data_IF_394492012531
#
_entry.id   IF_394492012531
#
_cell.length_a   1.000
_cell.length_b   1.000
_cell.length_c   1.000
_cell.angle_alpha   90.00
_cell.angle_beta   90.00
_cell.angle_gamma   90.00
#
_symmetry.space_group_name_H-M   'P 1'
#
loop_
_entity.id
_entity.type
_entity.pdbx_description
1 polymer ?
#
# COMPACT_ATOMS: atom_id res chain seq x y z
N UNK A 1 15.87 -4.85 -27.13
CA UNK A 1 15.30 -4.58 -25.40
C UNK A 1 13.70 -4.21 -26.05
N UNK A 2 12.79 -4.29 -25.34
CA UNK A 2 11.61 -4.00 -25.44
C UNK A 2 10.85 -3.56 -24.06
N UNK A 3 10.60 -2.36 -24.04
CA UNK A 3 10.24 -1.76 -22.65
C UNK A 3 8.79 -2.51 -22.09
N UNK A 4 8.80 -2.75 -21.07
CA UNK A 4 7.63 -3.88 -20.68
C UNK A 4 7.08 -2.86 -20.10
N UNK A 5 5.89 -2.17 -20.44
CA UNK A 5 5.27 -1.60 -19.55
C UNK A 5 4.60 -2.38 -18.24
N UNK A 6 5.02 -2.28 -17.10
CA UNK A 6 4.22 -2.80 -16.16
C UNK A 6 2.37 -2.96 -16.27
N UNK A 7 1.63 -3.89 -16.33
CA UNK A 7 0.09 -3.25 -16.38
C UNK A 7 -0.24 -2.31 -15.00
N UNK A 8 -1.31 -1.27 -15.41
CA UNK A 8 -1.33 -0.61 -14.10
C UNK A 8 -1.48 -0.72 -13.17
N UNK A 9 -0.87 -0.69 -11.27
CA UNK A 9 -1.32 -1.05 -10.61
C UNK A 9 -2.45 -0.91 -10.08
N UNK A 10 -3.91 -1.46 -9.74
CA UNK A 10 -4.98 -1.33 -9.10
C UNK A 10 -4.77 -1.12 -7.65
N UNK A 11 -5.16 0.32 -7.35
CA UNK A 11 -5.55 1.12 -6.03
C UNK A 11 -6.44 1.25 -5.72
N UNK A 12 -6.72 0.75 -4.29
CA UNK A 12 -8.19 1.01 -3.17
C UNK A 12 -7.26 2.24 -2.12
N UNK A 13 -7.73 3.47 -1.91
CA UNK A 13 -7.62 4.36 -1.12
C UNK A 13 -8.77 4.33 -0.05
N UNK A 14 -8.24 3.63 1.35
CA UNK A 14 -9.82 3.98 2.29
C UNK A 14 -9.29 5.38 2.93
N UNK A 15 -10.03 6.42 2.88
CA UNK A 15 -10.54 7.82 3.38
C UNK A 15 -11.35 7.41 4.96
N UNK A 16 -10.57 6.90 5.82
CA UNK A 16 -10.75 7.10 6.91
C UNK A 16 -11.73 8.14 8.15
N UNK A 17 -11.77 9.36 7.25
CA UNK A 17 -11.87 10.64 8.43
C UNK A 17 -13.29 10.64 9.00
N UNK A 18 -13.82 9.60 9.22
CA UNK A 18 -15.14 9.23 10.16
C UNK A 18 -14.62 7.47 10.22
N UNK A 19 -13.46 7.07 10.68
CA UNK A 19 -13.06 5.90 11.04
C UNK A 19 -13.23 4.63 10.20
N UNK A 20 -13.51 3.65 10.36
CA UNK A 20 -13.41 2.42 9.58
C UNK A 20 -13.92 1.43 10.31
N UNK A 21 -15.10 0.21 10.23
CA UNK A 21 -15.54 -0.82 10.67
C UNK A 21 -15.72 -1.83 9.19
N UNK A 22 -15.66 -2.91 9.76
CA UNK A 22 -16.06 -3.87 8.43
C UNK A 22 -17.20 -3.94 8.04
N UNK A 23 -18.49 -3.95 8.96
CA UNK A 23 -19.59 -3.43 7.74
C UNK A 23 -19.56 -1.81 6.65
N UNK A 24 -18.74 -0.83 7.30
CA UNK A 24 -18.55 -0.04 6.58
C UNK A 24 -17.42 -0.48 5.26
N UNK A 25 -16.55 -1.17 5.51
CA UNK A 25 -15.48 -1.80 4.40
C UNK A 25 -16.44 -2.20 3.28
N UNK A 26 -17.22 -3.14 3.69
CA UNK A 26 -18.15 -4.14 2.90
C UNK A 26 -19.22 -3.05 2.06
N UNK A 27 -19.66 -2.25 2.90
CA UNK A 27 -20.57 -1.07 2.49
C UNK A 27 -19.98 -0.38 1.51
N UNK A 28 -18.78 0.33 1.46
CA UNK A 28 -18.22 0.99 0.48
C UNK A 28 -17.60 0.20 -0.57
N UNK A 29 -17.22 -0.93 -0.66
CA UNK A 29 -16.88 -1.84 -1.90
C UNK A 29 -18.25 -2.53 -2.62
N UNK A 30 -19.71 -2.40 -2.14
CA UNK A 30 -20.52 -2.44 -2.93
C UNK A 30 -20.99 -1.07 -3.83
N UNK A 31 -20.90 -0.19 -2.82
CA UNK A 31 -20.61 1.06 -2.97
C UNK A 31 -19.83 1.32 -4.88
N UNK A 32 -18.94 1.08 -4.88
CA UNK A 32 -17.95 1.05 -5.76
C UNK A 32 -18.37 0.12 -6.64
N UNK A 33 -19.42 -0.55 -6.93
CA UNK A 33 -19.61 -1.52 -7.95
C UNK A 33 -19.19 -3.20 -7.41
N UNK A 34 -18.62 -3.30 -6.35
CA UNK A 34 -18.52 -4.64 -6.71
C UNK A 34 -19.41 -5.20 -6.30
N UNK A 35 -20.09 -6.14 -7.05
CA UNK A 35 -21.19 -7.11 -7.39
C UNK A 35 -21.57 -8.13 -6.07
N UNK A 36 -22.46 -8.09 -5.19
CA UNK A 36 -23.26 -8.58 -4.14
C UNK A 36 -23.55 -9.74 -4.17
N UNK A 37 -23.81 -10.75 -5.56
CA UNK A 37 -24.29 -11.73 -5.85
C UNK A 37 -22.93 -12.78 -5.71
N UNK A 38 -21.78 -11.96 -5.92
CA UNK A 38 -20.32 -12.40 -6.39
C UNK A 38 -20.16 -12.52 -4.70
N UNK A 39 -20.10 -11.52 -3.88
CA UNK A 39 -19.59 -11.28 -2.79
C UNK A 39 -20.60 -12.36 -1.48
N UNK A 40 -21.76 -12.42 -2.10
CA UNK A 40 -22.70 -13.38 -0.91
C UNK A 40 -22.47 -15.02 -1.53
N UNK A 41 -22.11 -15.06 -2.72
CA UNK A 41 -21.60 -16.32 -3.00
C UNK A 41 -19.90 -16.75 -2.90
N UNK A 42 -19.22 -16.08 -2.57
CA UNK A 42 -18.08 -16.36 -1.98
C UNK A 42 -18.38 -16.50 -0.28
N UNK A 43 -18.97 -15.48 0.62
CA UNK A 43 -19.50 -15.85 1.95
C UNK A 43 -20.02 -17.27 1.92
N UNK A 44 -20.70 -17.99 1.30
CA UNK A 44 -21.25 -19.03 1.39
C UNK A 44 -20.52 -20.23 1.13
N UNK A 45 -19.74 -19.51 1.10
CA UNK A 45 -18.59 -21.09 0.99
C UNK A 45 -18.05 -21.27 2.44
N UNK A 46 -18.12 -20.50 3.85
CA UNK A 46 -17.52 -20.65 4.40
C UNK A 46 -18.33 -21.83 4.94
N UNK A 47 -18.37 -22.32 6.39
CA UNK A 47 -18.55 -23.50 6.35
C UNK A 47 -19.13 -23.16 8.24
N UNK A 48 -20.27 -21.71 7.80
CA UNK A 48 -21.06 -21.16 8.86
C UNK A 48 -22.18 -21.10 8.14
N UNK A 49 -23.52 -21.34 8.92
CA UNK A 49 -24.59 -20.85 8.66
C UNK A 49 -25.72 -20.14 9.56
N UNK A 50 -27.10 -20.18 9.29
CA UNK A 50 -27.28 -18.93 10.83
C UNK A 50 -27.59 -17.56 10.20
N UNK A 51 -26.73 -17.02 9.25
CA UNK A 51 -26.66 -15.66 8.86
C UNK A 51 -27.05 -14.63 6.87
N UNK A 52 -27.24 -13.92 7.74
CA UNK A 52 -28.25 -13.08 6.03
C UNK A 52 -27.31 -11.90 5.66
N UNK A 53 -26.99 -10.86 4.73
CA UNK A 53 -26.39 -10.04 4.68
C UNK A 53 -27.91 -8.99 4.29
N UNK A 54 -28.21 -8.25 5.25
CA UNK A 54 -28.93 -6.83 4.91
C UNK A 54 -28.20 -5.63 3.96
N UNK A 55 -28.54 -5.18 2.90
CA UNK A 55 -27.92 -4.20 2.21
C UNK A 55 -28.87 -3.31 1.93
N UNK A 56 -28.90 -1.95 2.27
CA UNK A 56 -29.72 -0.72 2.40
C UNK A 56 -29.02 0.52 2.03
N UNK A 57 -29.88 1.02 0.99
CA UNK A 57 -29.69 2.59 0.66
C UNK A 57 -29.82 3.77 1.73
N UNK A 58 -28.85 4.18 2.35
CA UNK A 58 -28.88 4.80 3.54
C UNK A 58 -28.57 6.37 3.41
N UNK A 59 -28.60 7.26 4.25
CA UNK A 59 -28.07 8.85 4.34
C UNK A 59 -27.29 8.98 5.89
N UNK A 60 -26.49 9.50 5.53
CA UNK A 60 -25.63 9.89 6.87
C UNK A 60 -25.09 11.75 6.87
N UNK A 61 -26.09 12.37 7.51
CA UNK A 61 -25.76 13.72 6.63
C UNK A 61 -26.37 13.70 5.70
N UNK A 62 -25.54 14.53 4.42
CA UNK A 62 -25.65 15.04 2.96
C UNK A 62 -25.60 14.25 2.16
N UNK A 63 -24.71 12.23 2.90
CA UNK A 63 -24.39 12.07 1.80
C UNK A 63 -24.95 10.67 1.74
N UNK A 64 -25.17 9.97 0.76
CA UNK A 64 -26.24 8.64 0.14
C UNK A 64 -24.84 7.84 0.00
N UNK A 65 -25.16 6.53 1.18
CA UNK A 65 -24.24 5.51 1.20
C UNK A 65 -25.11 4.00 1.47
N UNK A 66 -24.00 3.45 1.10
CA UNK A 66 -24.41 2.03 1.14
C UNK A 66 -24.27 1.07 2.93
N UNK A 67 -24.99 1.10 3.35
CA UNK A 67 -25.07 0.20 4.40
C UNK A 67 -25.35 -1.04 4.45
N UNK A 68 -24.29 -1.71 5.08
CA UNK A 68 -24.38 -3.55 5.21
C UNK A 68 -24.50 -3.80 6.52
N UNK A 69 -25.73 -5.15 6.82
CA UNK A 69 -25.74 -5.61 8.77
C UNK A 69 -25.58 -7.19 8.44
N UNK A 70 -24.28 -7.33 9.09
CA UNK A 70 -25.01 -9.11 9.10
C UNK A 70 -25.89 -9.37 10.28
N UNK A 71 -27.10 -10.13 9.80
CA UNK A 71 -27.94 -10.64 11.23
C UNK A 71 -27.43 -11.97 11.15
N UNK A 72 -27.55 -12.60 12.52
CA UNK A 72 -26.65 -13.91 12.85
C UNK A 72 -27.93 -14.24 13.78
N UNK A 73 -28.25 -15.44 13.96
CA UNK A 73 -29.29 -16.81 14.46
C UNK A 73 -28.62 -16.86 16.15
N UNK A 74 -27.03 -16.83 15.46
CA UNK A 74 -26.28 -17.08 16.60
C UNK A 74 -25.85 -16.24 18.35
N UNK A 75 -26.22 -16.93 18.83
CA UNK A 75 -25.80 -16.17 20.62
C UNK A 75 -24.30 -16.37 20.58
N UNK A 76 -23.41 -15.51 20.03
CA UNK A 76 -21.98 -15.05 20.67
C UNK A 76 -21.58 -16.71 20.80
N UNK A 77 -21.24 -17.92 20.18
CA UNK A 77 -19.64 -18.56 20.09
C UNK A 77 -18.55 -17.71 20.17
N UNK A 78 -18.32 -17.68 21.24
CA UNK A 78 -16.61 -17.48 21.60
C UNK A 78 -16.04 -18.39 20.72
N UNK A 79 -15.53 -18.10 19.76
CA UNK A 79 -14.31 -18.92 18.68
C UNK A 79 -12.91 -18.60 18.93
N UNK A 80 -11.98 -19.55 19.16
CA UNK A 80 -10.74 -19.13 19.59
C UNK A 80 -10.36 -19.04 17.90
N UNK A 81 -9.05 -18.39 17.94
CA UNK A 81 -8.41 -17.90 16.94
C UNK A 81 -8.27 -18.99 16.17
N UNK A 82 -7.62 -20.38 16.82
CA UNK A 82 -7.25 -21.41 15.84
C UNK A 82 -8.64 -21.81 15.14
N UNK A 83 -9.36 -21.83 15.58
CA UNK A 83 -11.06 -22.60 15.10
C UNK A 83 -11.50 -21.35 14.08
N UNK A 84 -11.58 -20.16 13.70
CA UNK A 84 -11.75 -19.11 12.49
C UNK A 84 -10.58 -19.56 11.59
N UNK A 85 -9.31 -19.79 12.27
CA UNK A 85 -8.45 -20.18 10.83
C UNK A 85 -9.31 -21.60 10.00
N UNK A 86 -9.12 -22.27 10.77
CA UNK A 86 -9.62 -23.68 10.40
C UNK A 86 -10.94 -23.70 9.44
N UNK A 87 -12.01 -22.49 9.83
CA UNK A 87 -13.00 -22.15 9.00
C UNK A 87 -12.54 -21.55 7.67
N UNK A 88 -11.72 -20.38 7.62
CA UNK A 88 -11.14 -20.19 6.61
C UNK A 88 -9.91 -20.65 5.53
N UNK A 89 -9.48 -22.23 5.97
CA UNK A 89 -8.77 -23.01 5.34
C UNK A 89 -9.89 -24.06 4.86
N UNK A 90 -10.95 -24.70 5.42
CA UNK A 90 -12.19 -25.75 5.22
C UNK A 90 -12.78 -25.03 4.08
N UNK A 91 -13.02 -23.30 3.82
CA UNK A 91 -13.74 -22.79 2.61
C UNK A 91 -12.70 -22.88 1.84
N UNK A 92 -13.89 -23.18 0.11
CA UNK A 92 -13.72 -23.27 -1.06
C UNK A 92 -13.51 -22.05 -1.59
N UNK A 93 -12.62 -20.84 -1.04
CA UNK A 93 -12.15 -19.67 -1.43
C UNK A 93 -10.80 -19.68 -1.97
N UNK A 94 -10.51 -18.56 -3.04
CA UNK A 94 -9.48 -18.29 -3.90
C UNK A 94 -7.91 -18.07 -2.53
N UNK A 95 -6.91 -18.49 -3.11
CA UNK A 95 -5.88 -18.20 -1.63
C UNK A 95 -5.23 -17.32 -1.91
N UNK A 96 -5.60 -16.32 -2.29
CA UNK A 96 -5.33 -15.16 -2.18
C UNK A 96 -6.62 -14.22 -0.58
N UNK A 97 -7.34 -15.11 -1.08
CA UNK A 97 -8.61 -14.57 0.02
C UNK A 97 -8.43 -14.96 1.29
N UNK A 98 -7.82 -16.35 1.00
CA UNK A 98 -7.73 -17.64 2.10
C UNK A 98 -6.72 -16.26 2.75
N UNK A 99 -5.89 -16.12 2.78
CA UNK A 99 -4.09 -15.79 3.08
C UNK A 99 -4.84 -14.13 3.55
N UNK A 100 -5.37 -13.27 2.95
CA UNK A 100 -5.85 -11.93 3.51
C UNK A 100 -7.03 -12.31 4.68
N UNK A 101 -7.66 -13.15 4.54
CA UNK A 101 -8.78 -13.41 5.88
C UNK A 101 -7.54 -13.82 6.86
N UNK A 102 -7.36 -15.00 6.82
CA UNK A 102 -6.26 -15.94 8.01
C UNK A 102 -5.28 -14.40 8.57
N UNK A 103 -4.66 -13.59 7.45
CA UNK A 103 -3.66 -12.52 7.77
C UNK A 103 -4.64 -11.78 9.03
N UNK A 104 -5.46 -11.13 8.66
CA UNK A 104 -6.71 -9.96 9.50
C UNK A 104 -6.59 -10.94 11.16
N UNK A 105 -7.02 -12.15 10.61
CA UNK A 105 -7.66 -12.71 12.15
C UNK A 105 -6.56 -13.05 12.87
N UNK A 106 -5.10 -13.27 11.89
CA UNK A 106 -4.07 -13.64 13.10
C UNK A 106 -3.13 -12.20 14.04
N UNK A 107 -3.63 -10.89 13.00
CA UNK A 107 -3.07 -9.49 13.75
C UNK A 107 -4.45 -9.10 14.66
N UNK A 108 -5.45 -9.33 14.45
CA UNK A 108 -6.28 -9.34 15.40
C UNK A 108 -6.08 -10.18 16.50
N UNK A 109 -5.38 -11.19 16.55
CA UNK A 109 -5.42 -12.17 17.65
C UNK A 109 -4.19 -11.79 18.37
N UNK A 110 -2.97 -11.62 17.41
CA UNK A 110 -1.71 -10.83 18.30
C UNK A 110 -2.21 -9.74 19.29
N UNK A 111 -2.95 -8.88 18.82
CA UNK A 111 -3.76 -7.66 19.42
C UNK A 111 -4.33 -8.52 21.19
N UNK A 112 -5.03 -8.76 20.80
CA UNK A 112 -5.96 -9.42 21.72
C UNK A 112 -5.17 -10.11 22.71
N UNK A 113 -4.13 -10.27 22.38
CA UNK A 113 -3.32 -11.85 22.91
C UNK A 113 -2.57 -11.08 23.97
N UNK A 114 -2.02 -9.61 23.28
CA UNK A 114 -0.96 -8.28 23.78
C UNK A 114 -2.08 -7.67 25.08
N UNK A 115 -3.38 -7.55 24.87
CA UNK A 115 -4.04 -6.31 25.75
C UNK A 115 -4.47 -7.43 26.84
N UNK A 116 -4.46 -9.29 26.89
CA UNK A 116 -4.60 -9.65 27.69
C UNK A 116 -3.88 -10.64 28.63
N UNK A 117 -2.58 -10.36 28.04
CA UNK A 117 -1.09 -10.87 28.92
C UNK A 117 -1.10 -12.37 28.50
N UNK A 118 -1.78 -12.82 27.51
CA UNK A 118 -2.00 -14.67 27.24
C UNK A 118 -1.19 -14.68 25.87
N UNK A 119 -0.67 -16.13 25.58
CA UNK A 119 -0.57 -16.93 23.98
C UNK A 119 -1.45 -16.69 23.64
N UNK A 120 -0.95 -16.24 21.98
CA UNK A 120 -1.96 -16.19 21.13
C UNK A 120 -2.87 -17.78 20.93
N UNK A 121 -2.02 -18.23 21.08
CA UNK A 121 -3.20 -20.01 21.31
C UNK A 121 -4.30 -19.71 21.89
N UNK A 122 -4.11 -19.33 23.00
CA UNK A 122 -5.26 -19.07 23.84
C UNK A 122 -6.04 -18.02 23.83
N UNK A 123 -6.23 -17.06 23.20
CA UNK A 123 -6.70 -16.00 22.23
C UNK A 123 -8.37 -16.85 22.13
N UNK A 124 -9.33 -16.25 22.95
CA UNK A 124 -11.16 -16.74 22.47
C UNK A 124 -11.58 -15.31 22.44
N UNK A 125 -12.24 -14.88 21.48
CA UNK A 125 -12.44 -13.42 20.87
C UNK A 125 -14.21 -13.72 21.33
N UNK A 126 -14.18 -12.13 22.15
CA UNK A 126 -15.27 -12.35 23.22
C UNK A 126 -16.59 -10.92 22.23
N UNK A 127 -15.84 -10.54 21.23
CA UNK A 127 -16.64 -9.65 20.76
C UNK A 127 -16.18 -10.15 19.36
N UNK A 128 -14.93 -10.15 18.54
CA UNK A 128 -15.14 -10.62 17.06
C UNK A 128 -14.41 -11.96 16.93
N UNK A 129 -15.38 -13.00 17.83
CA UNK A 129 -15.77 -14.22 17.39
C UNK A 129 -16.94 -15.01 16.77
N UNK A 130 -17.89 -13.98 16.60
CA UNK A 130 -18.99 -14.08 16.22
C UNK A 130 -19.28 -13.99 14.80
N UNK A 131 -19.81 -14.29 14.25
CA UNK A 131 -20.33 -14.77 12.97
C UNK A 131 -20.32 -13.29 11.75
N UNK A 132 -20.85 -12.37 12.33
CA UNK A 132 -20.89 -11.07 11.87
C UNK A 132 -19.47 -10.20 11.70
N UNK A 133 -18.40 -10.63 12.46
CA UNK A 133 -16.74 -10.28 12.29
C UNK A 133 -16.16 -10.97 11.07
N UNK A 134 -16.39 -12.24 11.20
CA UNK A 134 -16.23 -13.66 10.15
C UNK A 134 -16.73 -12.98 8.72
N UNK A 135 -18.15 -12.97 8.71
CA UNK A 135 -18.85 -12.00 7.61
C UNK A 135 -17.63 -11.07 7.04
N UNK A 136 -17.75 -10.02 8.14
CA UNK A 136 -17.04 -8.94 7.77
C UNK A 136 -15.43 -8.66 7.04
N UNK A 137 -14.85 -9.85 7.43
CA UNK A 137 -13.19 -9.87 7.41
C UNK A 137 -12.89 -10.38 6.36
N UNK A 138 -13.78 -11.78 5.83
CA UNK A 138 -13.82 -12.79 4.63
C UNK A 138 -14.53 -11.45 3.86
N UNK A 139 -15.39 -11.16 3.74
CA UNK A 139 -16.18 -10.45 2.74
C UNK A 139 -15.26 -9.23 2.41
N UNK A 140 -14.31 -8.34 3.18
CA UNK A 140 -13.48 -7.62 2.67
C UNK A 140 -12.18 -8.17 2.04
N UNK A 141 -11.67 -8.98 2.52
CA UNK A 141 -11.05 -9.69 1.57
C UNK A 141 -11.65 -10.35 0.47
N UNK A 142 -12.80 -10.80 -0.15
CA UNK A 142 -13.33 -11.22 -1.35
C UNK A 142 -13.89 -9.97 -2.00
N UNK A 143 -14.04 -8.48 -1.36
CA UNK A 143 -14.45 -7.65 -2.22
C UNK A 143 -13.47 -6.87 -2.54
N UNK A 144 -12.19 -7.07 -1.91
CA UNK A 144 -10.82 -6.45 -3.13
C UNK A 144 -10.49 -7.54 -3.65
N UNK A 145 -10.73 -8.60 -3.67
CA UNK A 145 -10.40 -9.45 -4.73
C UNK A 145 -11.28 -9.40 -5.93
N UNK A 146 -12.46 -9.61 -5.74
CA UNK A 146 -13.29 -9.00 -6.81
C UNK A 146 -13.27 -7.75 -7.24
N UNK A 147 -12.56 -6.38 -6.56
CA UNK A 147 -12.49 -5.44 -7.19
C UNK A 147 -11.07 -4.89 -7.87
N UNK A 148 -10.19 -6.45 -7.96
CA UNK A 148 -9.15 -6.72 -8.96
C UNK A 148 -7.67 -5.37 -8.47
N UNK A 149 -8.27 -5.46 -6.32
CA UNK A 149 -7.08 -4.62 -6.41
C UNK A 149 -5.85 -5.16 -5.87
N UNK A 150 -4.69 -4.48 -6.31
CA UNK A 150 -3.30 -4.99 -6.15
C UNK A 150 -2.70 -4.42 -4.86
N UNK A 151 -3.14 -2.83 -4.20
CA UNK A 151 -2.65 -2.22 -3.51
C UNK A 151 -3.48 -1.66 -2.44
N UNK A 152 -3.49 -1.84 -1.13
CA UNK A 152 -4.47 -0.87 -0.56
C UNK A 152 -3.32 0.49 0.48
N UNK A 153 -4.30 1.35 0.17
CA UNK A 153 -3.76 2.66 0.89
C UNK A 153 -4.31 3.47 1.78
N UNK A 154 -4.16 3.53 3.02
CA UNK A 154 -5.47 3.84 3.68
C UNK A 154 -4.83 5.60 4.18
N UNK A 155 -6.01 6.52 4.25
CA UNK A 155 -5.38 7.77 5.30
C UNK A 155 -5.09 7.79 6.72
N UNK A 156 -4.76 8.64 7.13
CA UNK A 156 -4.82 8.73 8.62
C UNK A 156 -6.09 8.25 9.56
N UNK A 157 -6.19 7.40 10.63
CA UNK A 157 -7.23 7.08 11.19
C UNK A 157 -7.90 8.00 12.61
N UNK A 158 -8.96 8.42 11.83
CA UNK A 158 -9.83 9.07 13.34
C UNK A 158 -10.29 7.92 14.19
N UNK A 159 -9.64 7.96 15.31
CA UNK A 159 -9.90 7.38 16.51
C UNK A 159 -11.40 7.33 16.81
N UNK A 160 -11.76 8.86 16.92
CA UNK A 160 -12.77 8.85 17.92
C UNK A 160 -12.44 9.16 19.12
N UNK A 161 -13.24 9.04 20.09
CA UNK A 161 -12.86 9.46 21.14
C UNK A 161 -14.15 8.67 22.83
N UNK A 162 -13.72 9.14 23.95
CA UNK A 162 -14.82 8.85 25.01
C UNK A 162 -15.05 7.76 25.83
N UNK A 163 -15.86 6.52 25.76
CA UNK A 163 -15.91 5.44 25.67
C UNK A 163 -16.91 4.64 25.40
N UNK A 164 -16.40 3.54 24.97
CA UNK A 164 -17.60 2.15 24.56
C UNK A 164 -17.88 1.40 25.36
N UNK A 165 -18.52 0.64 25.82
CA UNK A 165 -19.54 -0.66 26.05
C UNK A 165 -19.11 -1.93 25.47
N UNK A 166 -18.29 -2.94 26.14
CA UNK A 166 -17.64 -4.03 25.54
C UNK A 166 -18.03 -5.07 26.65
N UNK A 167 -17.56 -5.93 26.28
CA UNK A 167 -17.99 -7.63 27.36
C UNK A 167 -17.16 -7.16 28.60
N UNK A 168 -16.56 -5.90 28.87
CA UNK A 168 -15.11 -6.61 29.89
C UNK A 168 -15.65 -4.84 30.44
N UNK A 169 -16.73 -4.49 30.16
CA UNK A 169 -17.47 -2.92 31.04
C UNK A 169 -17.29 -1.85 29.84
N UNK A 170 -16.50 -1.08 30.72
CA UNK A 170 -16.78 0.72 29.77
C UNK A 170 -14.92 0.63 30.05
N UNK A 171 -14.83 0.65 28.53
CA UNK A 171 -13.31 0.78 28.00
C UNK A 171 -13.35 2.03 27.41
N UNK A 172 -11.98 3.37 27.42
CA UNK A 172 -11.85 4.24 26.34
C UNK A 172 -11.64 3.47 25.15
N UNK A 173 -11.62 4.92 24.38
CA UNK A 173 -12.07 4.82 22.93
C UNK A 173 -10.67 5.91 22.14
N UNK A 174 -9.60 4.89 22.00
CA UNK A 174 -9.69 3.79 21.04
C UNK A 174 -9.74 2.42 22.17
N UNK A 175 -10.48 1.19 22.13
CA UNK A 175 -10.30 -0.13 22.49
C UNK A 175 -9.16 -0.20 22.83
N UNK A 176 -8.77 -1.21 23.64
CA UNK A 176 -7.18 -1.75 24.00
C UNK A 176 -6.97 -2.43 22.61
N UNK A 177 -7.22 -3.24 22.27
CA UNK A 177 -7.30 -3.79 20.79
C UNK A 177 -7.22 -3.10 19.87
N UNK A 178 -8.00 -1.91 19.68
CA UNK A 178 -7.74 -1.05 18.36
C UNK A 178 -6.32 -0.28 18.81
N UNK A 179 -6.04 0.00 19.78
CA UNK A 179 -4.72 1.26 20.13
C UNK A 179 -3.38 -0.11 20.10
N UNK A 180 -3.48 -1.01 19.94
CA UNK A 180 -2.33 -1.82 20.04
C UNK A 180 -2.46 -2.36 18.11
N UNK A 181 -3.36 -2.71 17.29
CA UNK A 181 -3.50 -2.93 16.02
C UNK A 181 -2.69 -1.32 15.21
N UNK A 182 -3.53 -0.36 15.25
CA UNK A 182 -3.25 0.95 14.82
C UNK A 182 -1.38 1.62 15.28
N UNK A 183 -0.91 0.49 15.81
CA UNK A 183 0.37 1.25 15.74
C UNK A 183 1.58 0.87 14.44
N UNK A 184 1.84 2.07 14.25
CA UNK A 184 2.83 2.45 13.49
C UNK A 184 1.99 3.04 12.47
N UNK A 185 0.57 3.31 12.78
CA UNK A 185 -0.16 4.49 11.38
C UNK A 185 -0.33 5.44 12.28
N UNK A 186 -0.78 6.61 11.25
CA UNK A 186 -0.98 7.57 11.63
C UNK A 186 -2.32 7.47 12.22
N UNK A 187 -2.81 8.41 13.32
CA UNK A 187 -4.18 8.37 13.75
C UNK A 187 -4.17 9.92 14.62
N UNK A 188 -5.13 10.48 14.55
CA UNK A 188 -6.00 11.49 15.06
C UNK A 188 -6.84 11.22 15.45
N UNK A 189 -7.56 12.18 16.65
CA UNK A 189 -9.06 12.21 16.74
C UNK A 189 -9.31 13.85 16.85
N UNK A 190 -10.98 13.84 16.40
CA UNK A 190 -11.78 15.23 16.11
C UNK A 190 -12.56 15.17 17.36
N UNK A 191 -12.10 14.62 18.43
CA UNK A 191 -12.96 15.02 19.48
C UNK A 191 -14.22 14.31 19.64
N UNK A 192 -14.86 13.50 19.01
CA UNK A 192 -16.14 12.71 18.88
C UNK A 192 -16.50 11.94 19.74
N UNK A 193 -17.76 12.24 20.37
CA UNK A 193 -17.64 10.99 21.92
C UNK A 193 -18.41 9.46 21.46
N UNK A 194 -17.51 9.30 20.44
CA UNK A 194 -17.50 7.53 19.59
C UNK A 194 -16.53 6.79 19.22
N UNK A 195 -16.59 5.45 19.57
CA UNK A 195 -15.43 4.77 18.79
C UNK A 195 -15.61 4.54 17.05
N UNK A 196 -15.05 5.59 16.23
CA UNK A 196 -14.80 5.54 15.31
C UNK A 196 -14.26 4.25 14.30
N UNK A 197 -13.10 3.83 15.64
CA UNK A 197 -12.61 2.71 14.61
C UNK A 197 -12.53 1.29 15.70
N UNK A 198 -13.34 0.77 14.49
CA UNK A 198 -13.44 -0.80 15.41
C UNK A 198 -12.26 -1.47 15.32
N UNK A 199 -12.42 -2.31 16.01
CA UNK A 199 -11.11 -3.62 16.46
C UNK A 199 -11.01 -4.21 15.15
N UNK A 200 -12.61 -4.66 14.34
CA UNK A 200 -12.21 -5.39 12.67
C UNK A 200 -11.53 -4.39 11.65
N UNK A 201 -12.34 -3.23 11.87
CA UNK A 201 -11.84 -2.30 10.75
C UNK A 201 -10.21 -1.77 10.51
N UNK A 202 -10.23 -1.77 12.51
CA UNK A 202 -8.27 -1.81 12.51
C UNK A 202 -7.90 -2.62 11.96
N UNK A 203 -8.04 -3.34 12.22
CA UNK A 203 -7.51 -5.03 11.53
C UNK A 203 -7.33 -5.63 10.17
N UNK A 204 -8.82 -4.90 9.39
CA UNK A 204 -8.60 -4.80 8.24
C UNK A 204 -7.42 -3.25 7.24
N UNK A 205 -7.65 -2.55 7.76
CA UNK A 205 -7.03 -1.32 7.68
C UNK A 205 -5.54 -1.62 7.99
N UNK A 206 -4.74 -2.34 8.91
CA UNK A 206 -2.91 -2.18 9.21
C UNK A 206 -2.84 -3.34 8.65
N UNK A 207 -3.48 -4.24 8.38
CA UNK A 207 -3.29 -5.50 7.53
C UNK A 207 -3.14 -5.88 5.99
N UNK A 208 -3.58 -4.86 5.69
CA UNK A 208 -4.23 -4.69 4.24
C UNK A 208 -3.11 -3.42 3.56
N UNK A 209 -3.24 -2.77 4.22
CA UNK A 209 -2.56 -1.65 3.77
C UNK A 209 -1.05 -1.42 3.59
N UNK A 210 -0.37 -0.96 2.12
CA UNK A 210 0.65 -1.16 2.22
C UNK A 210 1.66 0.48 1.91
N UNK A 211 0.65 1.47 2.57
CA UNK A 211 0.88 2.46 2.85
C UNK A 211 -0.32 3.10 4.12
N UNK A 212 0.26 4.45 4.43
CA UNK A 212 -0.53 5.12 5.50
C UNK A 212 -0.50 6.65 5.06
N UNK A 213 -1.24 7.70 4.49
CA UNK A 213 -1.00 9.23 3.99
C UNK A 213 -1.98 9.40 3.35
N UNK A 214 -1.84 10.43 2.46
CA UNK A 214 -2.90 11.23 1.71
C UNK A 214 -3.33 10.37 0.59
N UNK A 215 -4.52 10.74 -0.44
CA UNK A 215 -4.73 9.80 -1.42
C UNK A 215 -3.29 10.39 -2.37
N UNK A 216 -3.02 8.73 -3.19
CA UNK A 216 -1.57 8.67 -3.98
C UNK A 216 -2.14 9.78 -5.40
N UNK A 217 -1.28 10.16 -6.11
CA UNK A 217 -1.85 10.22 -7.52
C UNK A 217 -2.17 8.81 -8.08
N UNK A 218 -3.62 8.74 -9.07
CA UNK A 218 -4.18 8.03 -9.34
C UNK A 218 -5.41 8.76 -10.69
N UNK A 219 -5.43 7.66 -11.00
CA UNK A 219 -6.89 7.56 -12.02
C UNK A 219 -7.89 7.08 -11.32
N UNK A 220 -9.00 7.41 -10.84
CA UNK A 220 -10.37 7.12 -9.99
C UNK A 220 -11.34 6.71 -10.71
N UNK A 221 -11.72 5.43 -10.61
CA UNK A 221 -12.62 4.49 -11.53
C UNK A 221 -13.84 4.85 -10.65
N UNK A 222 -14.36 4.35 -9.39
CA UNK A 222 -15.19 4.42 -9.05
C UNK A 222 -14.92 5.01 -7.30
N UNK A 223 -15.97 5.53 -7.00
CA UNK A 223 -15.83 6.00 -5.88
C UNK A 223 -17.03 5.13 -4.40
N UNK A 224 -17.00 4.60 -3.56
CA UNK A 224 -17.86 4.01 -3.04
C UNK A 224 -17.85 4.40 -1.35
N UNK A 225 -19.04 4.86 -0.77
CA UNK A 225 -19.38 4.72 0.46
C UNK A 225 -20.19 4.30 1.36
N UNK A 226 -19.56 3.80 2.29
CA UNK A 226 -19.63 2.87 3.19
C UNK A 226 -20.44 3.42 4.71
N UNK A 227 -21.54 3.20 4.78
CA UNK A 227 -22.26 3.60 6.30
C UNK A 227 -22.07 3.03 7.61
N UNK A 228 -21.52 3.52 8.32
CA UNK A 228 -21.75 3.10 9.81
C UNK A 228 -23.42 2.91 10.38
N UNK A 229 -23.47 2.07 11.24
CA UNK A 229 -24.71 2.00 12.40
C UNK A 229 -24.63 3.34 12.89
N UNK A 230 -24.08 4.03 13.51
CA UNK A 230 -24.48 5.07 14.16
C UNK A 230 -24.85 6.28 13.71
N UNK A 231 -25.81 7.46 13.75
CA UNK A 231 -25.56 8.61 13.34
C UNK A 231 -24.85 9.56 14.40
N UNK A 232 -24.27 10.24 13.92
CA UNK A 232 -23.31 11.10 14.44
C UNK A 232 -23.51 12.74 13.87
N UNK A 233 -24.09 13.69 15.10
CA UNK A 233 -24.43 14.88 14.64
C UNK A 233 -23.62 15.86 14.57
N UNK A 234 -21.67 15.79 14.60
CA UNK A 234 -20.88 16.39 14.30
C UNK A 234 -20.47 16.04 12.70
N UNK A 235 -20.36 14.93 12.20
CA UNK A 235 -19.93 14.43 10.98
C UNK A 235 -20.48 13.52 10.48
N UNK A 236 -20.79 13.21 8.58
CA UNK A 236 -21.59 11.72 8.07
C UNK A 236 -20.73 11.15 8.62
N UNK A 237 -21.40 9.42 9.39
CA UNK A 237 -20.50 8.12 9.78
C UNK A 237 -20.45 7.71 8.57
N UNK A 238 -19.30 7.57 7.74
CA UNK A 238 -18.99 6.78 6.25
C UNK A 238 -17.37 6.85 6.29
N UNK A 239 -17.39 5.26 5.82
CA UNK A 239 -15.76 4.94 5.11
C UNK A 239 -16.29 5.79 3.88
N UNK A 240 -15.21 6.49 2.86
CA UNK A 240 -14.94 6.49 1.28
C UNK A 240 -13.95 6.00 0.91
N UNK A 241 -14.48 4.40 -0.24
CA UNK A 241 -13.28 4.25 -0.79
C UNK A 241 -12.93 4.74 -2.21
N UNK A 242 -11.64 5.14 -2.89
CA UNK A 242 -11.82 5.03 -3.78
C UNK A 242 -10.95 3.84 -4.63
N UNK A 243 -11.51 3.88 -5.80
CA UNK A 243 -11.26 2.46 -6.14
C UNK A 243 -10.37 2.89 -7.72
N UNK A 244 -9.13 2.81 -8.33
CA UNK A 244 -8.85 3.03 -9.41
C UNK A 244 -7.43 2.55 -10.08
N UNK A 245 -6.64 3.11 -10.91
CA UNK A 245 -5.37 2.78 -11.48
C UNK A 245 -3.97 4.00 -10.88
N UNK A 246 -3.19 3.81 -10.21
CA UNK A 246 -1.68 4.13 -9.99
C UNK A 246 -1.41 5.44 -11.18
N UNK A 247 -1.57 6.83 -11.04
CA UNK A 247 -1.18 7.12 -12.17
C UNK A 247 0.18 6.69 -12.82
N UNK A 248 0.41 6.43 -13.74
CA UNK A 248 2.09 5.75 -14.01
C UNK A 248 2.69 7.40 -14.24
N UNK A 249 3.56 7.18 -12.77
CA UNK A 249 4.18 7.99 -12.84
C UNK A 249 5.43 7.86 -14.38
N UNK A 250 5.56 9.13 -14.83
CA UNK A 250 6.36 9.14 -15.78
C UNK A 250 7.75 8.07 -15.83
N UNK A 251 7.07 6.73 -17.06
CA UNK A 251 7.93 6.07 -17.22
C UNK A 251 9.40 5.98 -16.65
N UNK A 252 10.10 5.50 -15.62
CA UNK A 252 11.56 5.69 -15.35
C UNK A 252 11.83 6.42 -14.12
N UNK A 253 12.87 5.47 -13.41
CA UNK A 253 13.39 5.53 -12.48
C UNK A 253 14.21 7.17 -12.19
N UNK A 254 14.24 7.68 -11.26
CA UNK A 254 14.91 9.15 -11.46
C UNK A 254 16.00 8.75 -10.85
N UNK A 255 17.21 9.06 -11.04
CA UNK A 255 18.45 8.82 -10.53
C UNK A 255 19.18 10.13 -10.47
N UNK A 256 20.21 10.33 -9.83
CA UNK A 256 21.42 11.06 -9.65
C UNK A 256 22.80 10.49 -10.69
N UNK A 257 23.11 11.26 -10.87
CA UNK A 257 24.49 10.61 -11.62
C UNK A 257 25.69 11.84 -11.79
N UNK A 258 26.93 11.45 -12.22
CA UNK A 258 28.00 12.24 -12.67
C UNK A 258 27.73 12.60 -13.53
N UNK A 259 28.45 13.70 -14.47
CA UNK A 259 28.86 13.64 -16.10
C UNK A 259 30.42 14.25 -15.29
N UNK A 260 30.91 13.66 -15.98
CA UNK A 260 32.93 13.69 -15.84
C UNK A 260 33.29 14.28 -17.23
N UNK A 261 33.66 15.48 -17.89
CA UNK A 261 33.90 15.86 -19.26
C UNK A 261 35.32 16.41 -19.49
N UNK A 262 36.28 15.96 -20.14
CA UNK A 262 37.94 16.05 -20.13
C UNK A 262 37.93 16.55 -21.92
N UNK A 263 38.64 17.28 -21.95
CA UNK A 263 39.15 17.90 -23.40
C UNK A 263 40.35 17.73 -24.04
N UNK A 264 40.60 16.90 -24.77
CA UNK A 264 41.98 16.97 -25.28
C UNK A 264 42.35 16.71 -26.79
N UNK A 265 43.50 17.15 -27.27
CA UNK A 265 43.53 17.33 -28.41
C UNK A 265 45.20 17.15 -28.90
N UNK A 266 45.91 16.18 -27.89
CA UNK A 266 47.46 15.82 -28.54
C UNK A 266 47.61 14.21 -27.87
N UNK A 267 45.95 13.47 -27.57
CA UNK A 267 46.03 11.51 -27.54
C UNK A 267 45.82 11.13 -28.51
N UNK A 268 46.59 10.07 -28.86
CA UNK A 268 46.37 8.84 -29.81
C UNK A 268 45.17 8.26 -29.93
N UNK A 269 44.45 8.62 -31.08
CA UNK A 269 43.07 8.19 -30.82
C UNK A 269 42.79 6.31 -30.90
N UNK A 270 44.00 5.46 -30.81
CA UNK A 270 44.07 4.29 -30.89
C UNK A 270 43.87 4.07 -29.19
N UNK A 271 44.28 5.39 -28.32
CA UNK A 271 43.70 4.81 -26.81
C UNK A 271 42.51 5.18 -26.61
N UNK A 272 41.76 5.39 -26.92
CA UNK A 272 40.65 5.72 -26.39
C UNK A 272 39.53 4.43 -26.32
N UNK A 273 40.06 3.33 -27.33
CA UNK A 273 39.15 1.75 -27.10
C UNK A 273 39.47 1.28 -25.43
N UNK A 274 41.01 1.45 -25.21
CA UNK A 274 41.12 1.06 -24.02
C UNK A 274 40.95 1.67 -23.04
N UNK A 275 40.66 3.29 -22.96
CA UNK A 275 40.23 3.96 -21.89
C UNK A 275 38.95 3.85 -21.86
N UNK A 276 38.04 3.54 -23.24
CA UNK A 276 36.26 3.45 -22.88
C UNK A 276 36.39 1.78 -22.07
N UNK A 277 37.47 0.78 -22.16
CA UNK A 277 37.09 -0.95 -21.70
C UNK A 277 37.18 -0.58 -20.00
N UNK A 278 38.26 0.28 -19.77
CA UNK A 278 39.03 0.29 -18.72
C UNK A 278 37.82 1.43 -17.29
N UNK A 279 37.39 2.35 -18.22
CA UNK A 279 36.17 3.21 -17.37
C UNK A 279 35.21 2.59 -17.04
N UNK A 280 34.66 1.63 -17.87
CA UNK A 280 33.31 0.94 -17.98
C UNK A 280 33.49 -0.01 -16.72
N UNK A 281 35.09 -0.90 -16.82
CA UNK A 281 35.56 -1.91 -15.85
C UNK A 281 35.38 -1.33 -14.37
N UNK A 282 35.69 0.57 -14.52
CA UNK A 282 36.51 0.92 -13.12
C UNK A 282 34.72 1.36 -12.47
N UNK A 283 33.30 0.72 -13.16
CA UNK A 283 32.33 1.47 -12.76
C UNK A 283 31.79 2.84 -13.29
N UNK A 284 31.75 2.85 -14.17
CA UNK A 284 31.56 3.98 -15.46
C UNK A 284 29.81 3.22 -16.14
N UNK A 285 28.95 4.26 -16.51
CA UNK A 285 27.83 3.65 -16.96
C UNK A 285 27.42 3.91 -18.67
N UNK A 286 28.25 4.38 -18.97
CA UNK A 286 28.49 5.14 -20.38
C UNK A 286 29.87 5.99 -20.39
N UNK A 287 30.33 5.56 -21.65
CA UNK A 287 31.13 6.57 -22.02
C UNK A 287 31.82 6.65 -23.38
N UNK A 288 31.96 8.10 -24.05
CA UNK A 288 31.20 8.29 -25.52
C UNK A 288 32.80 9.92 -25.43
N UNK A 289 33.05 9.97 -26.59
CA UNK A 289 34.19 11.05 -27.18
C UNK A 289 33.42 11.47 -28.63
N UNK A 290 33.04 13.03 -28.15
CA UNK A 290 32.67 14.28 -29.26
C UNK A 290 33.80 14.63 -29.77
N UNK A 291 34.32 14.45 -31.56
CA UNK A 291 34.72 15.57 -31.81
C UNK A 291 34.87 16.70 -32.01
N UNK A 292 35.79 18.01 -31.63
CA UNK A 292 35.71 19.18 -31.08
C UNK A 292 36.28 20.24 -31.88
N UNK A 293 36.33 21.32 -31.88
CA UNK A 293 37.62 22.65 -32.43
C UNK A 293 37.70 22.99 -31.42
N UNK A 294 39.30 23.09 -30.55
CA UNK A 294 39.54 24.12 -29.43
C UNK A 294 40.44 25.09 -29.67
N UNK A 295 40.61 25.55 -29.02
CA UNK A 295 41.75 27.05 -28.96
C UNK A 295 42.72 27.19 -29.96
N UNK A 296 43.26 27.75 -30.93
CA UNK A 296 44.15 27.65 -31.54
C UNK A 296 43.42 27.22 -32.87
N UNK A 297 42.35 26.62 -33.62
CA UNK A 297 41.29 25.88 -34.21
C UNK A 297 42.16 24.62 -34.27
N UNK A 298 42.76 24.05 -33.20
CA UNK A 298 43.16 22.41 -32.97
C UNK A 298 41.82 20.98 -32.84
N UNK A 299 42.00 20.32 -33.44
CA UNK A 299 41.20 19.93 -33.50
C UNK A 299 41.19 18.68 -32.33
N UNK A 300 40.09 18.43 -31.59
CA UNK A 300 40.33 17.61 -30.45
C UNK A 300 39.33 17.04 -30.16
N UNK A 301 39.34 16.05 -28.90
CA UNK A 301 38.02 15.20 -28.52
C UNK A 301 37.66 15.66 -26.91
N UNK A 302 36.24 15.94 -27.29
CA UNK A 302 35.68 15.84 -25.77
C UNK A 302 35.31 14.76 -25.37
N UNK A 303 35.94 14.08 -24.32
CA UNK A 303 35.49 12.77 -24.18
C UNK A 303 34.75 13.11 -22.46
N UNK A 304 33.78 12.25 -22.22
CA UNK A 304 32.31 12.17 -21.54
C UNK A 304 32.34 10.65 -20.88
N UNK A 305 32.30 10.53 -19.84
CA UNK A 305 31.85 9.63 -18.71
C UNK A 305 31.24 9.79 -17.78
N UNK A 306 29.79 8.87 -17.87
CA UNK A 306 28.93 9.08 -17.30
C UNK A 306 28.80 7.64 -16.18
N UNK A 307 28.40 8.38 -14.65
CA UNK A 307 28.98 7.41 -13.49
C UNK A 307 28.44 7.54 -12.68
N UNK A 308 27.89 6.56 -11.47
CA UNK A 308 27.38 7.05 -10.10
C UNK A 308 28.36 7.83 -9.40
N UNK A 309 27.71 8.75 -8.53
CA UNK A 309 28.66 9.77 -7.76
C UNK A 309 29.12 9.05 -7.01
N UNK A 310 29.67 7.89 -6.46
CA UNK A 310 30.75 7.30 -5.73
C UNK A 310 31.71 6.63 -6.51
N UNK A 311 31.62 6.76 -7.72
CA UNK A 311 32.72 6.39 -8.64
C UNK A 311 33.39 7.38 -9.02
N UNK A 312 32.73 8.67 -9.15
CA UNK A 312 33.68 9.83 -9.68
C UNK A 312 34.92 10.29 -9.41
N UNK A 313 35.26 10.18 -8.44
CA UNK A 313 36.66 10.35 -7.62
C UNK A 313 37.49 9.09 -8.32
N UNK A 314 37.21 8.18 -8.03
CA UNK A 314 38.14 6.66 -9.39
C UNK A 314 37.99 7.05 -10.76
N UNK A 315 36.82 7.43 -11.25
CA UNK A 315 37.46 7.47 -12.72
C UNK A 315 38.11 9.06 -13.22
N UNK A 316 38.20 9.74 -12.40
CA UNK A 316 38.64 11.11 -12.54
C UNK A 316 40.10 11.08 -12.41
N UNK A 317 40.67 10.29 -11.06
CA UNK A 317 41.77 9.39 -11.11
C UNK A 317 42.25 8.74 -12.84
N UNK A 318 41.48 7.69 -12.93
CA UNK A 318 41.79 6.92 -13.99
C UNK A 318 41.99 8.24 -15.85
N UNK A 319 41.49 8.96 -15.92
CA UNK A 319 41.17 9.97 -16.96
C UNK A 319 42.61 10.59 -16.85
N UNK A 320 42.92 11.57 -15.39
CA UNK A 320 44.11 11.64 -15.34
C UNK A 320 45.20 10.56 -15.89
N UNK A 321 45.07 9.55 -15.33
CA UNK A 321 46.40 8.30 -15.80
C UNK A 321 46.18 7.98 -17.11
N UNK A 322 45.46 7.40 -17.51
CA UNK A 322 44.76 7.06 -19.23
C UNK A 322 44.74 8.38 -20.53
N UNK A 323 44.88 9.62 -20.38
CA UNK A 323 44.62 10.45 -20.87
C UNK A 323 45.58 11.24 -20.78
N UNK A 324 45.88 12.59 -21.71
CA UNK A 324 47.11 13.75 -21.49
C UNK A 324 45.98 14.89 -20.92
N UNK A 325 45.11 15.01 -20.44
CA UNK A 325 44.05 16.14 -19.84
C UNK A 325 44.76 16.22 -18.92
N UNK A 326 44.95 17.77 -18.38
CA UNK A 326 45.26 18.85 -17.32
C UNK A 326 43.99 18.87 -16.64
N UNK A 327 42.58 18.63 -16.57
CA UNK A 327 41.43 19.23 -15.89
C UNK A 327 40.09 18.38 -16.62
N UNK A 328 39.61 18.14 -15.78
CA UNK A 328 38.24 17.01 -15.71
C UNK A 328 36.98 18.30 -14.28
N UNK A 329 36.05 18.26 -15.89
CA UNK A 329 34.66 18.79 -15.15
C UNK A 329 33.94 17.95 -14.68
N UNK A 330 33.20 18.05 -13.79
CA UNK A 330 32.44 17.29 -12.83
C UNK A 330 30.76 17.95 -12.69
N UNK A 331 29.80 17.15 -13.48
CA UNK A 331 28.58 18.09 -12.71
C UNK A 331 27.78 16.86 -12.59
N UNK A 332 27.29 17.37 -11.36
CA UNK A 332 26.13 16.28 -10.87
C UNK A 332 24.80 16.93 -11.62
N UNK A 333 23.96 15.89 -12.34
CA UNK A 333 23.09 16.03 -13.11
C UNK A 333 21.69 14.57 -12.79
N UNK A 334 20.51 15.00 -13.04
CA UNK A 334 19.55 13.57 -12.87
C UNK A 334 19.39 13.19 -14.21
N UNK A 335 18.87 12.12 -14.29
CA UNK A 335 18.20 10.88 -15.46
C UNK A 335 17.37 10.20 -15.46
N UNK A 336 16.80 10.12 -15.93
CA UNK A 336 15.31 9.05 -16.17
C UNK A 336 15.72 7.82 -16.40
N UNK A 337 15.84 6.56 -16.17
CA UNK A 337 16.16 5.32 -16.56
C UNK A 337 15.04 4.20 -16.51
N UNK A 338 14.53 3.52 -17.70
CA UNK A 338 13.63 2.69 -17.62
C UNK A 338 13.78 1.48 -17.26
N UNK A 339 13.39 0.58 -16.66
CA UNK A 339 13.64 -0.58 -15.99
C UNK A 339 13.76 -1.52 -17.40
N UNK A 340 15.09 -2.44 -17.65
CA UNK A 340 15.60 -3.20 -18.47
C UNK A 340 15.45 -4.76 -18.06
N UNK A 341 15.11 -6.02 -18.78
CA UNK A 341 14.80 -7.03 -18.89
C UNK A 341 16.14 -7.40 -20.15
N UNK A 342 16.91 -8.26 -19.75
CA UNK A 342 17.37 -9.21 -20.32
C UNK A 342 17.21 -10.24 -20.92
N UNK A 343 16.29 -10.53 -22.18
CA UNK A 343 15.54 -11.89 -22.60
C UNK A 343 16.66 -12.20 -23.82
#
# INVERSE_FOLDING_TARGET
VRSRRRPPMRIAYLDCFSGISGDMVLGALLDAGVSREKLEAGLRRLPVSGWSLEVARVRRGPIAATQVVVRSDEQHPHRSLQEILRLIEAADLPAPVQQRAAAIFRRLGEAEAHVHDIPVERVHFHEVGAVDALVDIVGAAIGFELAGVDQVIVSPLNLGGGRVRAAHGWLPVPAPATAELVRGLQCYSTGIAHELVTPTGAAIAVTLASGCGPLPAMQVDAVGWGAGSAELAEQPNVLRLFLGEQASEATGREETIMLLEATVDDMNPQLYAHLVERALAAGALDVWAVPVYMKKNRPGELLTVLCPPEAAERLVELLFCETTTLGVRQTLTRRRVLDRDWV
#
